data_IF_724532656666
#
_entry.id   IF_724532656666
#
_cell.length_a   1.000
_cell.length_b   1.000
_cell.length_c   1.000
_cell.angle_alpha   90.00
_cell.angle_beta   90.00
_cell.angle_gamma   90.00
#
_symmetry.space_group_name_H-M   'P 1'
#
loop_
_entity.id
_entity.type
_entity.pdbx_description
1 polymer ?
#
# COMPACT_ATOMS: atom_id res chain seq x y z
N UNK A 1 -7.84 -11.22 -15.13
CA UNK A 1 -6.58 -10.79 -14.28
C UNK A 1 -6.33 -9.52 -15.05
N UNK A 2 -5.77 -8.63 -14.78
CA UNK A 2 -5.51 -7.18 -15.31
C UNK A 2 -3.85 -7.11 -15.31
N UNK A 3 -3.66 -7.50 -14.23
CA UNK A 3 -2.11 -7.46 -14.10
C UNK A 3 -1.66 -8.43 -12.88
N UNK A 4 -0.09 -8.30 -12.57
CA UNK A 4 0.55 -9.08 -11.25
C UNK A 4 1.63 -8.67 -10.52
N UNK A 5 1.54 -7.54 -9.40
CA UNK A 5 2.84 -7.59 -8.91
C UNK A 5 3.33 -8.11 -7.73
N UNK A 6 4.55 -8.62 -8.43
CA UNK A 6 5.53 -9.55 -7.08
C UNK A 6 6.03 -8.31 -6.39
N UNK A 7 5.75 -8.62 -5.00
CA UNK A 7 6.90 -7.79 -4.01
C UNK A 7 8.46 -7.79 -4.05
N UNK A 8 8.73 -6.20 -4.29
CA UNK A 8 10.10 -6.00 -4.71
C UNK A 8 11.26 -6.67 -3.57
N UNK A 9 11.23 -6.93 -2.18
CA UNK A 9 11.73 -6.94 -1.37
C UNK A 9 10.91 -7.95 -0.12
N UNK A 10 10.91 -9.34 -0.33
CA UNK A 10 10.42 -9.98 1.17
C UNK A 10 10.33 -9.38 2.23
N UNK A 11 9.40 -9.03 3.47
CA UNK A 11 10.21 -8.52 4.78
C UNK A 11 10.27 -9.61 5.68
N UNK A 12 11.09 -9.69 6.46
CA UNK A 12 11.83 -10.56 7.67
C UNK A 12 11.68 -12.23 7.14
N UNK A 13 10.69 -13.12 7.55
CA UNK A 13 10.64 -14.02 7.38
C UNK A 13 10.27 -14.67 6.31
N UNK A 14 9.52 -13.38 5.71
CA UNK A 14 9.27 -14.33 4.12
C UNK A 14 10.51 -14.80 3.39
N UNK A 15 11.65 -13.82 3.69
CA UNK A 15 12.62 -14.28 2.51
C UNK A 15 13.24 -15.80 2.86
N UNK A 16 12.62 -17.02 3.57
CA UNK A 16 12.71 -17.96 4.05
C UNK A 16 12.25 -18.56 2.89
N UNK A 17 10.81 -18.12 2.50
CA UNK A 17 9.81 -18.67 1.59
C UNK A 17 9.94 -18.32 -0.33
N UNK A 18 10.22 -17.22 -0.37
CA UNK A 18 10.06 -16.61 -1.30
C UNK A 18 11.26 -15.58 -1.59
N UNK A 19 12.16 -15.36 -2.65
CA UNK A 19 12.54 -14.46 -3.05
C UNK A 19 12.75 -12.99 -3.50
N UNK A 20 13.26 -12.03 -4.08
CA UNK A 20 13.19 -10.68 -4.13
C UNK A 20 12.28 -11.17 -5.46
N UNK A 21 11.53 -9.84 -6.24
CA UNK A 21 10.96 -9.80 -7.28
C UNK A 21 11.99 -9.73 -8.96
N UNK A 22 11.59 -10.09 -9.62
CA UNK A 22 12.25 -10.19 -10.77
C UNK A 22 12.11 -8.83 -11.63
N UNK A 23 12.07 -8.65 -12.89
CA UNK A 23 11.99 -7.47 -13.07
C UNK A 23 10.85 -7.11 -14.06
N UNK A 24 9.98 -6.00 -14.04
CA UNK A 24 8.97 -5.79 -14.50
C UNK A 24 7.79 -5.34 -13.12
N UNK A 25 8.80 -4.46 -12.00
CA UNK A 25 8.12 -4.61 -10.80
C UNK A 25 7.04 -3.41 -10.50
N UNK A 26 6.59 -2.47 -11.28
CA UNK A 26 5.47 -1.46 -11.24
C UNK A 26 4.41 -1.71 -12.39
N UNK A 27 3.75 -2.87 -12.45
CA UNK A 27 2.69 -3.21 -13.34
C UNK A 27 1.31 -2.35 -12.87
N UNK A 28 0.80 -1.25 -13.70
CA UNK A 28 -0.43 -0.59 -13.76
C UNK A 28 -1.59 -1.47 -14.45
N UNK A 29 -2.52 -1.44 -13.63
CA UNK A 29 -3.64 -2.02 -14.32
C UNK A 29 -4.70 -1.02 -14.80
N UNK A 30 -5.05 -0.94 -16.36
CA UNK A 30 -5.58 0.48 -16.80
C UNK A 30 -7.34 -0.04 -16.21
N UNK A 31 -7.82 1.42 -16.23
CA UNK A 31 -9.50 0.99 -15.75
C UNK A 31 -10.44 2.01 -16.29
N UNK A 32 -11.18 1.84 -16.12
CA UNK A 32 -12.37 2.96 -16.79
C UNK A 32 -12.34 4.24 -16.03
N UNK A 33 -11.63 4.39 -14.80
CA UNK A 33 -11.68 5.27 -12.76
C UNK A 33 -9.80 5.66 -13.65
N UNK A 34 -8.86 5.20 -14.36
CA UNK A 34 -7.66 5.75 -14.79
C UNK A 34 -7.21 4.36 -14.37
N UNK A 35 -5.70 4.75 -13.95
CA UNK A 35 -4.39 3.95 -13.63
C UNK A 35 -4.52 3.36 -12.79
N UNK A 36 -4.65 1.86 -12.56
CA UNK A 36 -4.64 1.66 -10.65
C UNK A 36 -3.12 0.82 -10.23
N UNK A 37 -2.61 1.05 -9.26
CA UNK A 37 -1.13 0.13 -9.06
C UNK A 37 -1.12 -0.06 -7.33
N UNK A 38 -0.30 -1.12 -7.08
CA UNK A 38 -0.28 -1.49 -5.77
C UNK A 38 1.19 -1.63 -5.26
N UNK A 39 1.57 -1.31 -3.80
CA UNK A 39 2.93 -1.89 -3.28
C UNK A 39 2.13 -2.64 -2.38
N UNK A 40 3.31 -3.77 -2.03
CA UNK A 40 2.96 -4.87 -0.84
C UNK A 40 3.17 -4.39 0.66
N UNK A 41 2.46 -3.90 1.42
CA UNK A 41 3.39 -3.34 2.88
C UNK A 41 4.27 -2.79 3.07
N UNK A 42 5.67 -3.01 3.43
CA UNK A 42 6.63 -2.12 3.71
C UNK A 42 7.31 -1.74 2.27
N UNK A 43 7.10 -2.23 1.50
CA UNK A 43 7.14 -1.67 -0.12
C UNK A 43 7.11 -0.24 -0.29
N UNK A 44 5.85 0.07 0.57
CA UNK A 44 5.39 1.10 0.18
C UNK A 44 6.50 2.28 1.71
N UNK A 45 6.84 2.04 2.17
CA UNK A 45 8.02 2.57 2.83
C UNK A 45 9.03 3.28 1.99
N UNK A 46 9.65 2.21 0.76
CA UNK A 46 10.60 2.45 0.01
C UNK A 46 9.98 3.56 -0.58
N UNK A 47 10.92 5.10 -0.99
CA UNK A 47 11.08 6.27 -1.52
C UNK A 47 10.49 6.18 -3.20
N UNK A 48 11.67 5.69 -3.70
CA UNK A 48 11.81 5.38 -4.73
C UNK A 48 11.21 4.63 -5.73
N UNK A 49 10.17 3.57 -5.10
CA UNK A 49 9.11 2.61 -5.26
C UNK A 49 8.19 3.57 -5.77
N UNK A 50 7.48 4.21 -4.77
CA UNK A 50 6.60 5.15 -3.90
C UNK A 50 6.65 6.34 -5.22
N UNK A 51 7.54 7.14 -5.77
CA UNK A 51 7.76 8.10 -7.14
C UNK A 51 7.73 7.16 -7.97
N UNK A 52 7.98 5.84 -8.66
CA UNK A 52 8.09 5.02 -9.50
C UNK A 52 6.29 5.09 -10.12
N UNK A 53 5.78 4.59 -8.91
CA UNK A 53 4.23 5.21 -9.20
C UNK A 53 3.27 6.53 -9.45
N UNK A 54 3.97 7.19 -8.92
CA UNK A 54 3.26 8.83 -8.84
C UNK A 54 3.68 8.98 -10.46
N UNK A 55 4.92 9.07 -10.59
CA UNK A 55 5.43 9.63 -12.56
C UNK A 55 4.11 8.78 -12.77
N UNK A 56 3.70 7.88 -12.70
CA UNK A 56 2.93 7.15 -13.51
C UNK A 56 1.33 7.40 -13.50
N UNK A 57 0.77 8.34 -12.54
CA UNK A 57 -0.49 9.45 -12.69
C UNK A 57 -1.42 8.84 -11.82
N UNK A 58 -1.31 7.42 -10.92
CA UNK A 58 -1.68 6.70 -10.44
C UNK A 58 -3.19 7.36 -9.54
N UNK A 59 -4.56 7.66 -9.67
CA UNK A 59 -5.58 8.37 -9.04
C UNK A 59 -5.38 7.10 -7.61
N UNK A 60 -5.64 6.05 -7.81
CA UNK A 60 -5.90 4.96 -7.13
C UNK A 60 -4.50 4.39 -6.41
N UNK A 61 -4.23 4.05 -5.59
CA UNK A 61 -2.92 3.30 -4.95
C UNK A 61 -3.70 2.58 -3.96
N UNK A 62 -3.21 0.79 -3.96
CA UNK A 62 -3.58 0.03 -3.32
C UNK A 62 -2.53 -1.12 -2.82
N UNK A 63 -2.82 -0.75 -1.49
CA UNK A 63 -1.97 -1.78 -0.29
C UNK A 63 -2.66 -3.06 0.63
N UNK A 64 -2.16 -3.65 0.03
CA UNK A 64 -2.45 -5.12 0.94
C UNK A 64 -1.22 -4.98 1.96
N UNK A 65 -1.70 -5.12 3.36
CA UNK A 65 -0.85 -5.00 4.57
C UNK A 65 -1.36 -6.11 5.23
N UNK A 66 -0.24 -6.07 6.52
CA UNK A 66 -0.03 -6.63 7.87
C UNK A 66 0.07 -5.52 8.81
N UNK A 67 0.03 -4.52 8.85
CA UNK A 67 0.33 -3.03 9.79
C UNK A 67 -0.54 -2.61 10.56
N UNK A 68 -0.92 -3.09 11.50
CA UNK A 68 -1.60 -2.75 12.30
C UNK A 68 -1.42 -1.78 13.45
N UNK A 69 -0.77 -0.84 13.04
CA UNK A 69 0.11 0.27 14.00
C UNK A 69 -0.37 1.56 13.98
N UNK A 70 -0.13 2.43 14.43
CA UNK A 70 -0.39 4.09 14.22
C UNK A 70 0.61 4.55 13.31
N UNK A 71 1.97 4.38 13.36
CA UNK A 71 3.01 4.43 12.46
C UNK A 71 2.52 4.32 10.93
N UNK A 72 1.86 3.43 10.97
CA UNK A 72 1.35 3.06 9.80
C UNK A 72 0.10 3.67 8.82
N UNK A 73 -0.21 4.51 10.24
CA UNK A 73 -1.69 5.15 9.55
C UNK A 73 -0.96 6.38 9.35
N UNK A 74 -0.21 7.27 10.21
CA UNK A 74 0.33 7.89 9.63
C UNK A 74 1.38 8.28 8.72
N UNK A 75 1.80 7.07 7.96
CA UNK A 75 2.36 6.89 6.88
C UNK A 75 1.47 6.80 5.68
N UNK A 76 0.59 5.69 5.28
CA UNK A 76 -0.27 5.86 4.43
C UNK A 76 -1.28 7.68 4.05
N UNK A 77 -1.46 7.96 5.19
CA UNK A 77 -1.94 9.51 4.79
C UNK A 77 -1.01 10.39 4.24
N UNK A 78 0.35 10.23 4.76
CA UNK A 78 1.55 10.50 3.75
C UNK A 78 1.68 10.82 2.62
N UNK A 79 1.68 8.92 2.27
CA UNK A 79 1.97 8.48 0.78
C UNK A 79 0.36 9.30 -0.07
N UNK A 80 -0.74 9.38 0.82
CA UNK A 80 -1.71 9.78 -0.30
C UNK A 80 -1.82 11.17 -0.59
N UNK A 81 -0.99 12.35 0.48
CA UNK A 81 -0.53 13.40 0.09
C UNK A 81 0.37 13.52 -0.71
N UNK A 82 1.59 12.73 -0.36
CA UNK A 82 2.95 12.66 -0.99
C UNK A 82 2.76 12.43 -2.62
N UNK A 83 1.51 11.32 -2.95
CA UNK A 83 1.23 10.77 -4.52
C UNK A 83 0.17 11.33 -4.98
N UNK A 84 -0.43 12.55 -4.22
CA UNK A 84 -2.01 13.13 -4.87
C UNK A 84 -2.90 11.97 -5.49
N UNK A 85 -2.89 11.28 -4.64
CA UNK A 85 -3.99 9.94 -4.75
C UNK A 85 -4.68 9.29 -3.61
N UNK A 86 -5.92 8.27 -4.12
CA UNK A 86 -6.33 7.64 -2.86
C UNK A 86 -5.70 6.55 -2.97
N UNK A 87 -5.13 6.48 -1.50
CA UNK A 87 -4.85 5.15 -0.82
C UNK A 87 -5.76 4.13 -0.29
N UNK A 88 -6.29 3.10 -0.46
CA UNK A 88 -6.91 1.99 -0.74
C UNK A 88 -5.83 1.35 0.31
N UNK A 89 -6.03 1.51 1.80
CA UNK A 89 -5.60 0.30 2.73
C UNK A 89 -6.35 -1.14 2.94
N UNK A 90 -5.77 -2.14 2.74
CA UNK A 90 -6.00 -3.60 3.18
C UNK A 90 -5.47 -3.99 3.79
N UNK A 91 -5.95 -4.00 5.28
CA UNK A 91 -5.25 -4.81 6.29
C UNK A 91 -5.78 -5.85 6.54
N UNK A 92 -4.92 -7.23 7.02
CA UNK A 92 -6.02 -8.41 7.46
C UNK A 92 -5.72 -8.56 9.52
N UNK A 93 -6.90 -9.31 9.31
CA UNK A 93 -7.25 -9.43 10.95
C UNK A 93 -7.00 -11.06 10.89
N UNK A 94 -6.49 -10.92 12.35
CA UNK A 94 -5.30 -12.29 12.46
C UNK A 94 -5.30 -12.73 13.85
N UNK A 95 -5.94 -13.25 14.43
CA UNK A 95 -6.28 -14.33 16.05
C UNK A 95 -5.11 -15.51 15.58
N UNK A 96 -5.04 -15.83 17.07
CA UNK A 96 -3.86 -16.81 17.20
C UNK A 96 -4.96 -18.15 16.91
N UNK A 97 -5.77 -18.39 17.53
CA UNK A 97 -6.95 -19.39 16.72
C UNK A 97 -7.13 -19.58 15.69
N UNK A 98 -6.19 -18.75 14.59
CA UNK A 98 -6.66 -18.91 13.18
C UNK A 98 -5.49 -19.93 12.56
N UNK A 99 -4.65 -19.95 13.42
CA UNK A 99 -3.57 -20.60 12.93
C UNK A 99 -3.61 -22.39 12.82
N UNK A 100 -3.51 -22.90 11.94
CA UNK A 100 -3.79 -24.57 11.33
C UNK A 100 -3.44 -25.19 12.84
N UNK A 101 -3.89 -26.37 13.36
CA UNK A 101 -3.45 -27.33 13.74
C UNK A 101 -3.20 -27.97 13.44
N UNK A 102 -1.56 -28.81 14.17
CA UNK A 102 -0.80 -29.40 13.75
C UNK A 102 0.45 -28.89 13.23
N UNK A 103 0.69 -27.73 13.42
CA UNK A 103 2.17 -26.92 13.14
C UNK A 103 3.36 -27.64 13.59
N UNK A 104 4.40 -27.78 13.38
CA UNK A 104 5.24 -28.12 14.27
C UNK A 104 5.86 -27.25 15.42
N UNK A 105 5.34 -26.38 15.67
CA UNK A 105 5.37 -24.99 16.54
C UNK A 105 4.39 -24.34 17.59
N UNK A 106 3.76 -25.45 18.17
CA UNK A 106 2.74 -24.89 18.86
C UNK A 106 2.89 -24.15 20.56
N UNK A 107 4.11 -24.50 20.96
CA UNK A 107 4.75 -23.63 21.73
C UNK A 107 4.78 -21.91 21.83
N UNK A 108 5.61 -21.96 20.72
CA UNK A 108 5.78 -20.26 20.34
C UNK A 108 4.42 -19.77 19.50
N UNK A 109 3.51 -20.52 19.09
CA UNK A 109 1.94 -19.99 19.03
C UNK A 109 1.34 -19.92 20.18
N UNK A 110 1.48 -21.04 21.43
CA UNK A 110 1.26 -20.71 22.21
C UNK A 110 1.28 -19.25 22.71
N UNK A 111 2.55 -18.77 22.61
CA UNK A 111 2.58 -17.16 23.51
C UNK A 111 2.56 -15.83 22.65
N UNK A 112 1.70 -16.20 21.41
CA UNK A 112 1.08 -15.22 20.91
C UNK A 112 0.18 -14.58 21.38
N UNK A 113 -0.15 -13.18 21.24
CA UNK A 113 -0.99 -12.65 21.92
C UNK A 113 -2.29 -12.98 21.00
N UNK A 114 -3.54 -12.90 21.75
CA UNK A 114 -4.80 -13.67 21.41
C UNK A 114 -5.01 -12.93 20.09
N UNK A 115 -4.93 -11.84 19.91
CA UNK A 115 -5.45 -10.75 18.30
C UNK A 115 -3.47 -10.48 18.11
N UNK A 116 -3.45 -11.40 17.00
CA UNK A 116 -1.68 -11.20 16.39
C UNK A 116 -1.06 -10.00 15.15
N UNK A 117 -2.36 -9.84 14.63
CA UNK A 117 -2.83 -8.48 13.39
C UNK A 117 -4.33 -7.89 13.97
N UNK A 118 -4.56 -6.41 14.04
CA UNK A 118 -5.59 -6.29 14.81
C UNK A 118 -6.46 -5.51 13.74
N UNK A 119 -5.95 -5.77 12.40
CA UNK A 119 -6.58 -4.76 11.23
C UNK A 119 -5.62 -3.17 10.94
N UNK A 120 -7.00 -2.34 10.76
CA UNK A 120 -6.74 -1.06 9.92
C UNK A 120 -6.86 -0.03 8.72
N UNK A 121 -7.60 -1.69 8.36
CA UNK A 121 -8.40 -0.95 7.02
C UNK A 121 -8.44 0.12 6.38
N UNK A 122 -9.03 1.34 5.56
CA UNK A 122 -9.26 1.74 5.68
C UNK A 122 -8.84 2.84 4.24
N UNK A 123 -9.30 3.67 3.68
CA UNK A 123 -9.21 4.24 2.48
C UNK A 123 -9.11 6.21 3.05
N UNK A 124 -8.34 6.60 2.46
CA UNK A 124 -7.49 7.79 2.81
C UNK A 124 -7.61 8.80 1.05
N UNK A 125 -7.92 9.94 1.28
CA UNK A 125 -8.44 10.68 -0.03
C UNK A 125 -6.76 11.86 -0.03
N UNK A 126 -6.62 12.64 -1.32
CA UNK A 126 -5.09 12.73 -1.82
C UNK A 126 -4.78 14.08 -1.05
N UNK A 127 -5.67 14.61 -0.18
CA UNK A 127 -5.19 15.78 1.33
C UNK A 127 -5.07 15.11 2.27
N UNK A 128 -4.83 13.36 2.41
CA UNK A 128 -4.41 13.10 3.64
C UNK A 128 -5.87 12.65 5.10
N UNK A 129 -6.87 13.04 4.60
CA UNK A 129 -8.14 12.56 5.44
C UNK A 129 -8.59 11.59 5.16
N UNK A 130 -9.29 10.92 6.28
CA UNK A 130 -9.81 9.73 5.91
C UNK A 130 -11.13 9.40 5.85
N UNK A 131 -11.62 9.02 3.96
CA UNK A 131 -12.84 8.69 3.60
C UNK A 131 -13.83 7.51 4.51
N UNK A 132 -12.87 6.34 4.85
CA UNK A 132 -12.93 5.75 5.58
C UNK A 132 -12.52 5.51 6.91
N UNK A 133 -12.74 5.39 8.42
CA UNK A 133 -11.75 5.54 9.19
C UNK A 133 -11.58 3.92 9.78
N UNK A 134 -10.01 4.02 10.28
CA UNK A 134 -9.30 2.37 10.20
C UNK A 134 -10.29 1.74 10.88
N UNK A 135 -10.64 0.46 10.53
CA UNK A 135 -11.29 -0.39 11.16
C UNK A 135 -10.40 -1.87 12.00
N UNK A 136 -10.74 -1.74 13.02
CA UNK A 136 -9.58 -2.10 14.21
C UNK A 136 -10.67 -3.87 14.75
N UNK A 137 -9.66 -5.04 14.82
CA UNK A 137 -10.18 -5.77 15.82
C UNK A 137 -11.19 -6.78 14.85
N UNK A 138 -11.85 -6.37 14.17
CA UNK A 138 -12.80 -7.22 13.50
C UNK A 138 -12.60 -7.45 12.03
N UNK A 139 -12.92 -8.53 11.43
CA UNK A 139 -13.37 -8.61 9.77
C UNK A 139 -14.68 -7.53 9.41
N UNK A 140 -14.40 -7.24 8.33
CA UNK A 140 -15.18 -6.22 7.56
C UNK A 140 -14.61 -5.51 6.04
N UNK A 141 -16.18 -5.70 5.31
CA UNK A 141 -16.10 -4.93 3.96
C UNK A 141 -16.36 -3.64 4.22
N UNK A 142 -15.55 -2.98 3.53
CA UNK A 142 -15.24 -1.73 3.66
C UNK A 142 -15.60 -1.31 2.42
N UNK A 143 -16.75 -0.17 2.20
CA UNK A 143 -17.33 0.72 0.55
C UNK A 143 -16.92 1.95 1.14
N UNK A 144 -16.42 2.50 0.13
CA UNK A 144 -16.26 4.45 -0.35
C UNK A 144 -16.69 4.56 -1.24
N UNK A 145 -17.33 6.01 -1.49
CA UNK A 145 -17.58 6.69 -2.64
C UNK A 145 -16.10 7.81 -2.79
N UNK A 146 -15.90 7.20 -3.78
CA UNK A 146 -14.43 8.16 -4.42
C UNK A 146 -14.86 9.47 -5.10
N UNK A 147 -14.62 10.70 -4.80
CA UNK A 147 -14.39 11.76 -6.01
C UNK A 147 -13.22 12.36 -6.55
N UNK A 148 -13.22 11.49 -7.89
CA UNK A 148 -11.66 11.13 -8.05
C UNK A 148 -11.34 12.68 -8.99
N UNK A 149 -12.03 13.70 -9.05
CA UNK A 149 -11.94 15.06 -9.34
C UNK A 149 -10.99 15.81 -8.42
N UNK A 150 -10.79 15.25 -6.55
CA UNK A 150 -9.82 15.58 -6.00
C UNK A 150 -8.17 15.42 -6.21
N UNK A 151 -8.47 14.38 -6.96
CA UNK A 151 -6.60 14.24 -7.57
C UNK A 151 -5.92 15.42 -8.10
N UNK A 152 -6.69 16.00 -9.47
CA UNK A 152 -6.34 16.72 -10.08
C UNK A 152 -6.61 18.38 -9.26
N UNK A 153 -7.44 18.06 -8.56
CA UNK A 153 -7.41 19.28 -7.59
C UNK A 153 -6.28 19.67 -6.81
N UNK A 154 -5.67 18.60 -5.89
CA UNK A 154 -4.76 18.73 -5.11
C UNK A 154 -3.52 18.63 -5.83
N UNK A 155 -2.90 18.40 -7.05
CA UNK A 155 -2.48 18.56 -7.70
C UNK A 155 -1.37 20.27 -8.21
N UNK A 156 -2.43 20.73 -8.23
CA UNK A 156 -2.34 22.12 -8.22
C UNK A 156 -1.97 23.23 -7.54
N UNK A 157 -1.96 22.27 -6.15
CA UNK A 157 -1.10 23.59 -5.45
C UNK A 157 0.11 22.71 -5.22
N UNK A 158 0.57 21.43 -5.23
CA UNK A 158 1.95 21.34 -5.18
C UNK A 158 2.15 19.79 -6.18
N UNK A 159 2.99 19.18 -7.46
CA UNK A 159 2.88 18.14 -7.43
C UNK A 159 4.28 17.60 -7.91
N UNK A 160 4.89 16.98 -7.26
CA UNK A 160 6.67 16.83 -7.04
C UNK A 160 6.59 15.71 -8.37
N UNK A 161 6.02 15.44 -8.83
CA UNK A 161 6.09 14.61 -10.27
C UNK A 161 5.77 15.43 -11.27
N UNK A 162 5.12 16.67 -11.06
CA UNK A 162 4.92 17.58 -12.34
C UNK A 162 5.54 18.62 -12.06
N UNK A 163 4.56 20.05 -11.65
CA UNK A 163 5.50 21.58 -11.86
C UNK A 163 6.37 21.75 -10.66
N UNK A 164 6.08 20.82 -9.72
CA UNK A 164 7.65 20.78 -8.93
C UNK A 164 8.85 19.77 -9.03
N UNK A 165 8.25 19.15 -9.94
CA UNK A 165 10.09 18.63 -10.31
C UNK A 165 10.65 18.88 -10.63
N UNK A 166 11.72 18.54 -10.73
CA UNK A 166 13.42 18.62 -11.62
C UNK A 166 14.28 18.14 -12.00
N UNK A 167 13.70 17.42 -12.81
CA UNK A 167 14.37 16.12 -13.88
C UNK A 167 15.88 16.83 -14.50
N UNK A 168 15.99 18.06 -14.62
CA UNK A 168 17.58 18.80 -14.67
C UNK A 168 18.13 18.13 -13.63
N UNK A 169 18.02 17.82 -12.11
CA UNK A 169 18.96 17.50 -10.90
C UNK A 169 18.30 16.25 -10.08
N UNK A 170 17.39 15.18 -10.40
CA UNK A 170 16.80 14.35 -9.63
C UNK A 170 16.05 13.46 -10.99
N UNK A 171 16.46 12.57 -11.14
CA UNK A 171 16.10 11.39 -12.42
C UNK A 171 16.10 10.05 -11.40
N UNK A 172 14.74 9.24 -11.37
CA UNK A 172 14.25 8.41 -11.52
C UNK A 172 14.71 7.20 -12.84
N UNK A 173 15.22 6.19 -12.31
CA UNK A 173 15.82 5.37 -13.42
C UNK A 173 14.77 3.62 -13.04
N UNK A 174 13.92 3.68 -13.90
CA UNK A 174 13.43 2.29 -13.38
C UNK A 174 13.99 1.05 -14.48
N UNK A 175 14.31 0.32 -13.94
CA UNK A 175 15.26 -1.23 -15.14
C UNK A 175 13.85 -1.97 -14.91
N UNK A 176 13.08 -1.88 -16.09
CA UNK A 176 11.93 -2.46 -16.14
C UNK A 176 11.73 -3.78 -17.27
N UNK A 177 13.12 -3.75 -18.03
CA UNK A 177 13.46 -4.47 -18.78
C UNK A 177 13.35 -6.53 -18.66
#
# INVERSE_FOLDING_TARGET
LLTVHRKLKPTGAERVVWGDADRHYFPVAQTPWGPMASLICWESYMPLARVALYEKGIPLYLSPNTNDNEEWQATIRHIAIEGHCFFVNCDMVFTRDMYPAGLHCPEEIGRLPDIVCRGGSCVVDPYGHYVTQPVWDREAIICADLDLTQVPRSRMEFDGCGHYARPDVLKLTVDDR
#
